data_IF_858325963027
#
_entry.id   IF_858325963027
#
_cell.length_a   1.000
_cell.length_b   1.000
_cell.length_c   1.000
_cell.angle_alpha   90.00
_cell.angle_beta   90.00
_cell.angle_gamma   90.00
#
_symmetry.space_group_name_H-M   'P 1'
#
loop_
_entity.id
_entity.type
_entity.pdbx_description
1 polymer ?
#
# COMPACT_ATOMS: atom_id res chain seq x y z
N UNK A 1 -2.80 -20.11 -18.07
CA UNK A 1 -3.38 -20.55 -17.29
C UNK A 1 -3.89 -19.38 -16.53
N UNK A 2 -4.85 -18.89 -16.80
CA UNK A 2 -6.07 -17.75 -16.38
C UNK A 2 -6.03 -18.10 -14.69
N UNK A 3 -5.12 -16.94 -14.49
CA UNK A 3 -5.09 -16.99 -12.75
C UNK A 3 -6.89 -16.06 -12.54
N UNK A 4 -7.67 -16.71 -11.52
CA UNK A 4 -8.83 -16.46 -11.49
C UNK A 4 -8.75 -15.38 -10.31
N UNK A 5 -8.19 -14.18 -10.91
CA UNK A 5 -8.07 -12.98 -9.68
C UNK A 5 -9.33 -13.05 -9.34
N UNK A 6 -8.93 -12.67 -8.06
CA UNK A 6 -10.17 -13.08 -7.23
C UNK A 6 -10.23 -11.44 -6.74
N UNK A 7 -11.03 -10.88 -7.49
CA UNK A 7 -12.21 -9.71 -8.58
C UNK A 7 -12.19 -8.28 -7.15
N UNK A 8 -11.62 -8.70 -5.71
CA UNK A 8 -12.22 -8.24 -4.41
C UNK A 8 -13.82 -7.88 -4.32
N UNK A 9 -14.11 -6.51 -3.68
CA UNK A 9 -15.53 -6.32 -3.40
C UNK A 9 -15.81 -4.80 -4.56
N UNK A 10 -16.56 -5.11 -5.53
CA UNK A 10 -16.79 -3.99 -6.40
C UNK A 10 -18.06 -2.70 -5.31
N UNK A 11 -17.37 -1.60 -5.70
CA UNK A 11 -17.74 -0.44 -5.21
C UNK A 11 -19.60 -0.35 -6.12
N UNK A 12 -20.34 0.09 -5.23
CA UNK A 12 -21.42 0.69 -5.95
C UNK A 12 -21.90 1.98 -5.47
N UNK A 13 -22.60 2.32 -6.16
CA UNK A 13 -23.45 3.82 -5.51
C UNK A 13 -24.18 3.99 -4.25
N UNK A 14 -24.77 2.47 -3.78
CA UNK A 14 -25.45 2.65 -2.35
C UNK A 14 -24.83 2.46 -1.59
N UNK A 15 -23.08 1.88 -2.19
CA UNK A 15 -22.14 2.23 -0.73
C UNK A 15 -21.67 3.60 -0.29
N UNK A 16 -22.63 4.46 -0.54
CA UNK A 16 -22.13 6.27 0.29
C UNK A 16 -22.52 6.33 1.55
N UNK A 17 -23.77 5.20 1.85
CA UNK A 17 -23.99 5.12 3.70
C UNK A 17 -23.81 3.98 3.93
N UNK A 18 -22.35 3.13 3.39
CA UNK A 18 -22.84 1.64 3.56
C UNK A 18 -22.29 1.50 5.19
N UNK A 19 -21.33 2.12 5.61
CA UNK A 19 -21.32 1.70 7.05
C UNK A 19 -22.89 2.15 7.90
N UNK A 20 -23.71 3.21 7.59
CA UNK A 20 -25.05 2.85 8.29
C UNK A 20 -25.68 1.90 7.56
N UNK A 21 -26.02 1.50 6.62
CA UNK A 21 -26.85 0.24 6.49
C UNK A 21 -26.54 -0.68 6.59
N UNK A 22 -25.04 -1.14 7.03
CA UNK A 22 -24.55 -2.15 7.47
C UNK A 22 -24.87 -2.71 9.05
N UNK A 23 -24.66 -1.28 9.36
CA UNK A 23 -24.96 -1.07 10.92
C UNK A 23 -26.28 -1.70 11.98
N UNK A 24 -27.28 -0.53 10.60
CA UNK A 24 -28.81 -0.68 11.02
C UNK A 24 -29.09 -2.36 10.73
N UNK A 25 -28.31 -2.91 9.07
CA UNK A 25 -28.63 -4.63 9.26
C UNK A 25 -28.57 -5.28 10.05
N UNK A 26 -27.27 -5.18 11.20
CA UNK A 26 -26.79 -5.98 11.67
C UNK A 26 -27.22 -5.75 13.36
N UNK A 27 -27.91 -4.87 13.23
CA UNK A 27 -28.29 -4.06 15.09
C UNK A 27 -29.34 -4.07 14.82
N UNK A 28 -30.42 -4.23 13.87
CA UNK A 28 -31.86 -4.22 13.84
C UNK A 28 -32.42 -5.47 14.33
N UNK A 29 -31.96 -6.18 13.97
CA UNK A 29 -32.61 -7.99 14.40
C UNK A 29 -32.00 -8.28 15.85
N UNK A 30 -31.00 -7.43 16.41
CA UNK A 30 -30.50 -7.62 17.41
C UNK A 30 -31.46 -6.98 18.54
N UNK A 31 -31.92 -6.10 18.14
CA UNK A 31 -32.77 -4.90 18.53
C UNK A 31 -33.89 -5.35 18.97
N UNK A 32 -34.77 -6.01 17.69
CA UNK A 32 -35.69 -6.59 18.37
C UNK A 32 -35.97 -8.27 18.50
N UNK A 33 -35.09 -8.97 18.65
CA UNK A 33 -34.82 -9.93 19.36
C UNK A 33 -35.28 -9.70 20.88
N UNK A 34 -34.17 -8.63 21.63
CA UNK A 34 -34.29 -8.53 22.84
C UNK A 34 -35.48 -7.64 23.07
N UNK A 35 -36.36 -6.92 22.27
CA UNK A 35 -37.51 -6.35 22.75
C UNK A 35 -38.78 -7.53 22.91
N UNK A 36 -38.46 -8.26 21.62
CA UNK A 36 -39.42 -9.22 21.81
C UNK A 36 -39.26 -10.36 22.72
N UNK A 37 -38.13 -10.71 23.25
CA UNK A 37 -37.72 -11.65 24.65
C UNK A 37 -38.34 -10.93 25.93
N UNK A 38 -38.32 -9.51 26.00
CA UNK A 38 -39.29 -8.93 27.27
C UNK A 38 -40.83 -9.04 26.98
N UNK A 39 -41.39 -9.26 26.20
CA UNK A 39 -42.71 -9.03 25.70
C UNK A 39 -43.36 -10.16 24.69
N UNK A 40 -42.73 -11.55 24.81
CA UNK A 40 -42.83 -12.79 24.47
C UNK A 40 -44.11 -13.00 25.11
N UNK A 41 -44.24 -12.89 26.61
CA UNK A 41 -45.49 -13.60 27.19
C UNK A 41 -46.92 -12.71 27.54
N UNK A 42 -46.77 -11.27 27.07
CA UNK A 42 -47.54 -10.21 26.53
C UNK A 42 -48.09 -10.43 25.53
N UNK A 43 -47.21 -10.79 24.81
CA UNK A 43 -47.82 -11.47 22.81
C UNK A 43 -48.65 -12.73 22.50
N UNK A 44 -47.81 -13.89 23.66
CA UNK A 44 -48.44 -15.60 23.67
C UNK A 44 -50.19 -15.21 24.36
N UNK A 45 -50.14 -14.11 25.31
CA UNK A 45 -51.39 -13.89 26.11
C UNK A 45 -52.66 -13.36 25.66
N UNK A 46 -52.27 -12.79 24.37
CA UNK A 46 -53.32 -11.72 23.60
C UNK A 46 -54.19 -12.65 22.42
N UNK A 47 -55.56 -12.41 22.93
CA UNK A 47 -56.40 -13.13 22.11
C UNK A 47 -56.56 -12.34 20.62
N UNK A 48 -55.72 -12.80 19.57
CA UNK A 48 -55.52 -11.90 18.07
C UNK A 48 -56.53 -11.93 17.50
N UNK A 49 -57.93 -12.37 17.83
CA UNK A 49 -58.89 -12.16 17.39
C UNK A 49 -60.33 -11.40 17.42
N UNK A 50 -59.76 -10.75 18.58
CA UNK A 50 -60.76 -9.48 19.01
C UNK A 50 -59.90 -8.29 19.67
N UNK A 51 -59.08 -8.30 18.85
CA UNK A 51 -58.06 -6.80 19.26
C UNK A 51 -58.46 -5.61 18.31
N UNK A 52 -58.73 -4.29 18.61
CA UNK A 52 -59.13 -3.42 18.33
C UNK A 52 -57.81 -2.62 18.57
N UNK A 53 -57.08 -1.65 17.68
CA UNK A 53 -56.00 -0.82 17.84
C UNK A 53 -55.82 0.06 19.17
N UNK A 54 -57.18 0.52 19.63
CA UNK A 54 -57.27 1.57 20.16
C UNK A 54 -56.86 0.67 21.99
N UNK A 55 -57.37 -0.35 21.75
CA UNK A 55 -57.20 -1.45 23.55
C UNK A 55 -55.50 -1.69 23.28
N UNK A 56 -54.59 -2.09 22.30
CA UNK A 56 -53.32 -2.05 22.49
C UNK A 56 -52.57 -1.04 22.72
N UNK A 57 -53.36 -0.08 22.41
CA UNK A 57 -52.27 1.65 23.26
C UNK A 57 -52.61 1.66 24.17
N UNK A 58 -53.78 1.30 24.94
CA UNK A 58 -54.05 1.32 26.15
C UNK A 58 -53.58 0.15 27.37
N UNK A 59 -53.27 -0.85 26.75
CA UNK A 59 -52.73 -2.12 27.68
C UNK A 59 -51.27 -1.96 27.61
N UNK A 60 -50.59 -0.92 26.76
CA UNK A 60 -48.83 -1.06 27.25
C UNK A 60 -48.49 -0.63 28.08
N UNK A 61 -47.58 -0.94 29.11
CA UNK A 61 -47.13 -0.99 30.31
C UNK A 61 -46.02 0.07 29.60
N UNK A 62 -46.21 1.59 29.39
CA UNK A 62 -45.24 2.32 28.87
C UNK A 62 -43.66 2.15 30.48
N UNK A 63 -43.82 2.35 31.67
CA UNK A 63 -42.09 1.79 32.24
C UNK A 63 -41.53 1.23 31.95
N UNK A 64 -42.25 -0.24 31.34
CA UNK A 64 -41.30 -1.27 30.92
C UNK A 64 -41.45 -1.20 29.93
N UNK A 65 -41.98 -1.01 28.31
CA UNK A 65 -41.76 -0.69 27.40
C UNK A 65 -40.16 0.03 27.33
N UNK A 66 -40.20 1.20 28.02
CA UNK A 66 -38.96 2.03 27.71
C UNK A 66 -38.01 1.67 28.85
N UNK A 67 -38.03 0.55 29.46
CA UNK A 67 -37.06 -0.34 30.51
C UNK A 67 -36.45 -1.24 29.41
N UNK A 68 -37.24 -1.79 28.22
CA UNK A 68 -36.99 -2.95 27.54
C UNK A 68 -36.05 -2.40 26.23
N UNK A 69 -36.09 -1.82 25.95
CA UNK A 69 -36.04 -0.59 24.23
C UNK A 69 -34.42 0.14 25.14
N UNK A 70 -34.46 0.31 26.49
CA UNK A 70 -32.96 0.84 27.34
C UNK A 70 -31.95 -0.03 27.29
N UNK A 71 -32.59 -1.70 27.59
CA UNK A 71 -31.80 -2.78 27.58
C UNK A 71 -31.05 -3.31 26.16
N UNK A 72 -32.35 -3.51 25.20
CA UNK A 72 -31.89 -3.50 23.80
C UNK A 72 -31.41 -2.49 23.15
N UNK A 73 -30.84 -1.34 23.90
CA UNK A 73 -30.03 -0.37 23.56
C UNK A 73 -28.86 -0.02 24.06
N UNK A 74 -28.48 -0.48 25.03
CA UNK A 74 -27.23 -1.06 26.16
C UNK A 74 -26.67 -2.73 25.16
N UNK A 75 -27.31 -3.52 24.53
CA UNK A 75 -26.85 -4.78 24.46
C UNK A 75 -26.59 -4.10 22.87
N UNK A 76 -26.85 -3.32 22.03
CA UNK A 76 -26.79 -3.11 20.85
C UNK A 76 -25.27 -2.23 20.46
N UNK A 77 -25.28 -1.20 21.95
CA UNK A 77 -24.01 -0.60 21.98
C UNK A 77 -22.96 -1.28 22.53
N UNK A 78 -22.83 -2.90 23.20
CA UNK A 78 -22.16 -3.83 23.45
C UNK A 78 -21.27 -4.46 22.28
N UNK A 79 -22.35 -5.06 21.53
CA UNK A 79 -22.30 -5.37 19.77
C UNK A 79 -21.22 -4.54 19.01
N UNK A 80 -21.69 -3.49 19.07
CA UNK A 80 -20.86 -2.84 18.27
C UNK A 80 -19.37 -2.06 18.55
N UNK A 81 -19.24 -2.01 20.03
CA UNK A 81 -17.64 -1.86 20.67
C UNK A 81 -16.94 -3.43 20.57
N UNK A 82 -18.11 -4.50 20.88
CA UNK A 82 -17.41 -5.80 20.74
C UNK A 82 -16.93 -6.05 19.00
N UNK A 83 -17.65 -5.48 17.89
CA UNK A 83 -17.45 -5.28 16.95
C UNK A 83 -16.46 -4.55 16.46
N UNK A 84 -16.26 -3.38 17.17
CA UNK A 84 -15.28 -2.53 16.45
C UNK A 84 -13.83 -3.31 17.18
N UNK A 85 -14.09 -3.67 18.09
CA UNK A 85 -12.71 -4.69 18.97
C UNK A 85 -12.50 -5.50 18.29
N UNK A 86 -12.97 -6.68 17.76
CA UNK A 86 -12.72 -7.73 17.55
C UNK A 86 -12.50 -7.42 15.97
N UNK A 87 -13.26 -6.96 15.42
CA UNK A 87 -13.29 -6.91 13.61
C UNK A 87 -12.91 -5.34 12.95
N UNK A 88 -11.67 -5.03 13.56
CA UNK A 88 -10.99 -3.45 13.13
C UNK A 88 -11.26 -3.49 11.64
N UNK A 89 -10.91 -4.65 11.27
CA UNK A 89 -10.12 -4.62 9.47
C UNK A 89 -11.55 -4.95 8.85
N UNK A 90 -12.45 -5.10 9.36
CA UNK A 90 -13.63 -5.43 8.30
C UNK A 90 -14.37 -3.79 8.51
N UNK A 91 -14.91 -3.23 9.50
CA UNK A 91 -15.28 -1.73 9.93
C UNK A 91 -14.20 -0.95 8.88
N UNK A 92 -12.17 -0.79 8.95
CA UNK A 92 -11.83 -0.36 8.16
C UNK A 92 -12.10 -0.22 6.62
N UNK A 93 -12.44 -1.53 6.04
CA UNK A 93 -12.72 -2.10 4.89
C UNK A 93 -14.44 -1.03 4.44
N UNK A 94 -15.52 -1.36 5.35
CA UNK A 94 -16.64 -0.51 5.32
C UNK A 94 -16.14 1.00 4.94
N UNK A 95 -15.51 1.38 5.71
CA UNK A 95 -14.90 2.79 5.65
C UNK A 95 -14.55 2.95 4.39
N UNK A 96 -13.43 2.28 4.28
CA UNK A 96 -12.63 2.63 2.70
C UNK A 96 -13.76 2.53 1.63
N UNK A 97 -14.66 1.53 1.64
CA UNK A 97 -15.46 1.32 0.43
C UNK A 97 -16.39 2.40 0.25
N UNK A 98 -17.22 3.34 1.65
CA UNK A 98 -17.48 4.38 1.64
C UNK A 98 -17.31 6.05 1.29
N UNK A 99 -15.91 5.86 1.53
CA UNK A 99 -15.09 6.98 0.98
C UNK A 99 -14.73 6.76 -0.16
N UNK A 100 -14.51 5.94 -0.98
CA UNK A 100 -14.48 5.37 -2.14
C UNK A 100 -15.59 5.81 -3.17
N UNK A 101 -16.95 4.90 -2.69
CA UNK A 101 -18.20 5.25 -3.51
C UNK A 101 -18.50 7.25 -3.49
N UNK A 102 -18.28 7.42 -2.15
CA UNK A 102 -18.39 9.12 -1.88
C UNK A 102 -17.85 10.10 -3.17
N UNK A 103 -16.18 9.56 -2.85
CA UNK A 103 -15.60 10.20 -4.04
C UNK A 103 -16.00 10.53 -5.83
N UNK A 104 -16.19 8.90 -6.03
CA UNK A 104 -16.33 9.09 -7.49
C UNK A 104 -18.46 9.81 -7.68
N UNK A 105 -19.19 9.98 -6.34
CA UNK A 105 -20.16 10.37 -6.61
C UNK A 105 -20.24 11.91 -6.68
N UNK A 106 -19.45 12.38 -5.07
CA UNK A 106 -19.25 13.94 -5.37
C UNK A 106 -18.18 14.56 -6.36
N UNK A 107 -17.53 14.11 -7.02
CA UNK A 107 -16.72 14.12 -8.33
C UNK A 107 -17.40 14.30 -9.76
N UNK A 108 -18.68 13.54 -9.25
CA UNK A 108 -19.43 12.91 -10.62
C UNK A 108 -18.52 12.50 -11.70
N UNK A 109 -18.24 11.20 -11.39
CA UNK A 109 -17.82 10.60 -12.33
C UNK A 109 -18.40 9.34 -12.26
N UNK A 110 -19.87 9.54 -13.19
CA UNK A 110 -20.77 8.74 -13.34
C UNK A 110 -21.85 9.22 -14.44
N UNK A 111 -22.45 8.75 -15.28
CA UNK A 111 -23.32 9.02 -16.21
C UNK A 111 -24.93 8.72 -15.21
N UNK A 112 -25.75 9.39 -15.47
CA UNK A 112 -27.48 9.43 -15.04
C UNK A 112 -27.70 10.06 -15.93
N UNK A 113 -29.08 9.67 -16.63
CA UNK A 113 -30.46 9.86 -16.74
C UNK A 113 -31.16 10.30 -15.87
N UNK A 114 -32.53 11.40 -16.31
CA UNK A 114 -33.51 11.64 -15.60
C UNK A 114 -34.95 11.38 -16.12
N UNK A 115 -35.49 10.27 -15.44
CA UNK A 115 -36.18 9.58 -15.36
C UNK A 115 -37.47 10.44 -15.04
N UNK A 116 -38.47 10.35 -15.77
CA UNK A 116 -39.72 11.16 -15.07
C UNK A 116 -40.61 10.03 -15.13
N UNK A 117 -40.84 9.27 -13.59
CA UNK A 117 -41.67 8.64 -13.38
C UNK A 117 -42.88 8.87 -13.65
N UNK A 118 -43.71 8.28 -14.24
CA UNK A 118 -45.02 8.15 -14.47
C UNK A 118 -45.68 7.65 -13.52
N UNK A 119 -46.14 8.72 -12.14
CA UNK A 119 -46.93 8.29 -10.70
C UNK A 119 -48.25 7.65 -11.59
N UNK A 120 -48.22 6.55 -11.01
CA UNK A 120 -49.63 5.61 -11.35
C UNK A 120 -50.96 6.53 -10.06
N UNK A 121 -50.59 6.70 -9.25
CA UNK A 121 -51.55 7.88 -8.15
C UNK A 121 -50.90 8.85 -8.99
N UNK A 122 -52.08 9.89 -9.62
CA UNK A 122 -51.89 11.32 -10.41
C UNK A 122 -52.04 12.10 -9.30
N UNK A 123 -52.50 11.94 -7.60
CA UNK A 123 -53.06 13.45 -7.14
C UNK A 123 -52.02 13.34 -5.65
N UNK A 124 -50.84 12.59 -5.95
CA UNK A 124 -50.52 13.13 -4.84
C UNK A 124 -48.09 13.02 -5.10
N UNK A 125 -47.87 12.92 -6.20
CA UNK A 125 -46.61 13.94 -6.33
C UNK A 125 -46.49 15.18 -6.98
N UNK A 126 -45.50 15.45 -6.36
CA UNK A 126 -44.38 16.91 -6.83
C UNK A 126 -43.40 16.11 -7.76
N UNK A 127 -43.33 16.87 -9.38
CA UNK A 127 -42.73 16.31 -9.89
C UNK A 127 -41.17 16.33 -9.73
N UNK A 128 -40.55 15.22 -9.12
CA UNK A 128 -38.92 14.92 -9.01
C UNK A 128 -39.15 14.38 -9.83
N UNK A 129 -37.86 14.67 -10.99
CA UNK A 129 -37.49 14.26 -11.93
C UNK A 129 -35.95 13.04 -10.88
N UNK A 130 -36.13 11.71 -11.22
CA UNK A 130 -35.30 11.07 -10.35
C UNK A 130 -34.21 10.89 -11.30
N UNK A 131 -33.52 11.44 -10.90
CA UNK A 131 -31.78 10.88 -11.77
C UNK A 131 -31.43 9.26 -11.03
N UNK A 132 -31.20 8.60 -12.38
CA UNK A 132 -30.97 7.56 -12.63
C UNK A 132 -29.62 7.27 -12.97
N UNK A 133 -28.97 6.66 -11.91
CA UNK A 133 -27.24 6.74 -12.67
C UNK A 133 -27.30 4.97 -13.72
N UNK A 134 -26.54 5.73 -14.87
CA UNK A 134 -26.80 4.73 -16.11
C UNK A 134 -25.46 4.06 -15.90
N UNK A 135 -24.10 4.31 -15.70
CA UNK A 135 -22.64 4.07 -15.68
C UNK A 135 -22.44 4.24 -14.73
N UNK A 136 -21.36 3.62 -13.63
CA UNK A 136 -20.65 3.57 -12.29
C UNK A 136 -19.63 2.99 -12.97
N UNK A 137 -18.17 3.61 -12.75
CA UNK A 137 -17.38 2.93 -12.97
C UNK A 137 -16.91 1.44 -12.21
N UNK A 138 -16.62 0.85 -12.75
CA UNK A 138 -16.21 -0.66 -12.00
C UNK A 138 -14.70 -0.41 -11.16
N UNK A 139 -14.89 0.20 -9.97
CA UNK A 139 -13.58 0.04 -8.47
C UNK A 139 -14.10 -1.43 -8.27
N UNK A 140 -13.35 -1.82 -7.88
CA UNK A 140 -12.66 -3.22 -6.86
C UNK A 140 -11.90 -3.32 -5.98
N UNK A 141 -12.54 -2.99 -4.20
CA UNK A 141 -11.52 -2.87 -3.55
C UNK A 141 -11.24 -4.18 -2.68
N UNK A 142 -10.21 -4.36 -2.04
CA UNK A 142 -9.64 -5.42 -1.31
C UNK A 142 -8.44 -5.19 -0.58
N UNK A 143 -8.41 -5.39 0.93
CA UNK A 143 -7.57 -5.41 1.72
C UNK A 143 -7.26 -6.60 2.30
N UNK A 144 -5.24 -6.99 2.60
CA UNK A 144 -5.21 -8.00 2.38
C UNK A 144 -3.78 -7.92 3.44
N UNK A 145 -3.46 -8.40 4.33
CA UNK A 145 -1.52 -8.18 5.63
C UNK A 145 -1.05 -6.52 4.99
N UNK A 146 -1.91 -5.55 5.96
CA UNK A 146 -1.88 -4.36 5.45
C UNK A 146 -1.81 -3.63 4.25
N UNK A 147 -1.85 -4.57 3.32
CA UNK A 147 -1.95 -3.60 1.50
C UNK A 147 -3.43 -3.28 1.23
N UNK A 148 -3.76 -2.70 0.49
CA UNK A 148 -4.87 -1.92 -0.17
C UNK A 148 -4.54 -2.19 -1.81
N UNK A 149 -5.52 -3.38 -2.10
CA UNK A 149 -5.78 -2.82 -3.36
C UNK A 149 -6.80 -2.50 -4.39
N UNK A 150 -6.62 -2.01 -4.91
CA UNK A 150 -7.85 -0.84 -5.66
C UNK A 150 -7.95 -1.19 -6.96
N UNK A 151 -8.72 -1.97 -7.54
CA UNK A 151 -8.44 -2.03 -9.05
C UNK A 151 -9.84 -1.54 -10.02
N UNK A 152 -9.29 0.08 -10.97
CA UNK A 152 -10.35 0.22 -12.16
C UNK A 152 -10.19 0.13 -13.21
N UNK A 153 -11.05 -0.12 -13.44
CA UNK A 153 -12.23 -0.71 -14.70
C UNK A 153 -11.11 0.87 -15.74
N UNK A 154 -10.62 0.30 -16.85
CA UNK A 154 -9.88 0.84 -17.83
C UNK A 154 -11.08 1.41 -19.19
N UNK A 155 -12.00 2.17 -19.32
CA UNK A 155 -12.43 2.10 -20.17
C UNK A 155 -12.34 3.55 -20.99
N UNK A 156 -12.32 3.33 -22.55
CA UNK A 156 -12.07 4.49 -23.45
C UNK A 156 -13.36 6.10 -22.85
N UNK A 157 -13.92 6.09 -21.91
CA UNK A 157 -15.21 7.04 -21.58
C UNK A 157 -14.70 8.46 -21.23
N UNK A 158 -15.22 9.06 -20.77
CA UNK A 158 -15.14 10.52 -20.18
C UNK A 158 -14.10 10.40 -18.92
N UNK A 159 -14.20 9.67 -18.04
CA UNK A 159 -13.45 9.61 -17.01
C UNK A 159 -12.02 8.84 -16.64
N UNK A 160 -11.67 8.58 -17.53
CA UNK A 160 -10.70 7.67 -17.69
C UNK A 160 -9.59 7.98 -17.43
N UNK A 161 -8.82 9.91 -17.69
CA UNK A 161 -7.79 9.95 -17.48
C UNK A 161 -8.14 10.63 -15.68
N UNK A 162 -9.24 10.96 -14.97
CA UNK A 162 -9.01 10.64 -13.67
C UNK A 162 -9.65 9.57 -12.73
N UNK A 163 -9.55 8.48 -13.69
CA UNK A 163 -9.42 7.13 -12.87
C UNK A 163 -7.99 6.73 -13.08
N UNK A 164 -7.42 6.87 -14.19
CA UNK A 164 -5.87 6.34 -14.21
C UNK A 164 -5.63 6.97 -13.43
N UNK A 165 -5.20 7.99 -13.31
CA UNK A 165 -4.08 9.30 -12.15
C UNK A 165 -4.88 9.22 -10.78
N UNK A 166 -5.35 8.16 -10.19
CA UNK A 166 -6.04 8.42 -8.76
C UNK A 166 -4.94 8.56 -7.37
N UNK A 167 -3.90 8.29 -7.82
CA UNK A 167 -2.85 7.93 -6.54
C UNK A 167 -3.02 9.33 -5.71
N UNK A 168 -2.61 10.20 -5.83
CA UNK A 168 -2.70 11.51 -4.49
C UNK A 168 -4.47 11.08 -4.23
N UNK A 169 -4.97 11.35 -4.49
CA UNK A 169 -6.53 11.18 -4.02
C UNK A 169 -6.72 9.84 -2.86
N UNK A 170 -6.27 9.11 -3.29
CA UNK A 170 -5.95 7.70 -2.52
C UNK A 170 -5.06 7.32 -1.61
N UNK A 171 -3.78 8.58 -1.65
CA UNK A 171 -2.92 8.15 -0.60
C UNK A 171 -3.41 9.54 0.74
N UNK A 172 -3.97 10.98 0.26
CA UNK A 172 -4.54 11.70 1.00
C UNK A 172 -6.36 11.03 1.58
N UNK A 173 -7.07 10.74 0.80
CA UNK A 173 -8.08 10.30 1.19
C UNK A 173 -8.17 8.80 2.10
N UNK A 174 -7.45 8.31 2.04
CA UNK A 174 -7.45 6.32 2.68
C UNK A 174 -6.23 6.63 3.92
N UNK A 175 -5.58 7.39 3.76
CA UNK A 175 -4.28 7.81 4.67
C UNK A 175 -3.26 6.61 4.28
N UNK A 176 -2.79 6.21 3.10
CA UNK A 176 -1.94 5.57 3.07
C UNK A 176 -1.20 5.68 1.90
N UNK A 177 -0.07 4.62 1.39
CA UNK A 177 0.97 5.22 0.72
C UNK A 177 0.80 4.32 -0.70
N UNK A 178 1.34 5.18 -1.73
CA UNK A 178 1.34 4.35 -2.80
C UNK A 178 2.86 3.56 -3.11
N UNK A 179 2.74 1.87 -3.20
CA UNK A 179 3.42 1.19 -3.62
C UNK A 179 4.18 0.94 -4.66
N UNK A 180 2.67 0.74 -5.55
CA UNK A 180 2.75 -0.11 -6.93
C UNK A 180 1.66 0.64 -7.80
N UNK A 181 1.36 0.61 -9.21
CA UNK A 181 0.44 0.73 -10.10
C UNK A 181 0.70 0.32 -11.23
N UNK A 182 0.01 -0.53 -11.25
CA UNK A 182 0.32 -1.74 -12.74
C UNK A 182 -1.29 -1.67 -14.20
N UNK A 183 -0.42 -1.60 -14.63
CA UNK A 183 -1.52 -1.61 -16.05
C UNK A 183 -1.79 -3.08 -16.15
N UNK A 184 -2.97 -3.67 -16.72
CA UNK A 184 -3.61 -4.79 -16.85
C UNK A 184 -4.36 -4.71 -18.18
N UNK A 185 -4.67 -5.58 -19.05
CA UNK A 185 -5.24 -5.43 -20.06
C UNK A 185 -6.40 -4.98 -20.23
N UNK A 186 -7.19 -4.75 -18.55
CA UNK A 186 -8.65 -3.89 -18.85
C UNK A 186 -8.67 -3.03 -17.18
N UNK A 187 -7.78 -2.91 -16.24
CA UNK A 187 -7.57 -2.46 -15.10
C UNK A 187 -6.48 -1.97 -14.94
N UNK A 188 -6.35 -0.56 -14.02
CA UNK A 188 -5.47 -0.25 -13.52
C UNK A 188 -5.40 -0.59 -11.97
N UNK A 189 -4.75 -1.24 -11.18
CA UNK A 189 -4.16 -1.96 -10.34
C UNK A 189 -3.71 -0.86 -9.11
N UNK A 190 -4.14 0.01 -8.13
CA UNK A 190 -3.31 0.51 -7.03
C UNK A 190 -2.99 -0.30 -5.91
N UNK A 191 -1.46 -0.91 -5.91
CA UNK A 191 -1.32 -1.21 -4.64
C UNK A 191 -1.01 0.04 -3.33
N UNK A 192 -1.42 -0.13 -2.22
CA UNK A 192 -1.16 1.23 -1.10
C UNK A 192 -0.84 0.44 -0.28
N UNK A 193 0.25 0.77 0.39
CA UNK A 193 0.48 0.33 2.05
C UNK A 193 -0.15 1.44 3.14
N UNK A 194 -1.18 0.53 4.00
CA UNK A 194 -1.91 0.80 4.47
C UNK A 194 -1.14 0.64 6.21
N UNK A 195 -1.55 1.71 7.22
CA UNK A 195 -1.22 1.69 8.57
C UNK A 195 0.45 1.08 8.80
N UNK A 196 1.25 1.85 8.23
CA UNK A 196 2.79 1.73 7.54
C UNK A 196 3.56 2.06 9.06
N UNK A 197 2.58 2.60 10.33
CA UNK A 197 3.36 2.62 11.49
C UNK A 197 3.21 1.16 12.15
N UNK A 198 1.75 0.58 12.31
CA UNK A 198 1.75 -0.94 12.71
C UNK A 198 2.34 -2.33 11.63
N UNK A 199 2.73 -1.93 10.88
CA UNK A 199 3.61 -2.49 9.46
C UNK A 199 5.18 -2.54 10.39
N UNK A 200 5.52 -1.22 10.84
CA UNK A 200 7.20 -1.55 10.81
C UNK A 200 7.07 -2.62 11.92
N UNK A 201 8.83 -3.19 11.48
CA UNK A 201 9.49 -4.09 11.64
C UNK A 201 10.22 -4.16 12.86
N UNK A 202 11.19 -4.77 13.83
CA UNK A 202 12.03 -4.19 14.56
C UNK A 202 13.65 -4.30 13.61
N UNK A 203 14.63 -3.56 13.60
CA UNK A 203 15.51 -3.67 13.31
C UNK A 203 16.29 -5.40 13.43
N UNK A 204 16.05 -6.56 14.25
CA UNK A 204 16.46 -7.24 14.35
C UNK A 204 15.65 -8.42 13.66
N UNK A 205 14.44 -8.12 12.93
CA UNK A 205 13.44 -8.66 12.02
C UNK A 205 13.91 -8.53 10.81
N UNK A 206 14.71 -7.61 10.68
CA UNK A 206 14.75 -7.12 9.43
C UNK A 206 16.00 -7.98 8.81
N UNK A 207 15.99 -9.04 7.67
CA UNK A 207 16.42 -10.31 7.49
C UNK A 207 16.50 -9.75 6.17
N UNK A 208 17.80 -10.06 5.21
CA UNK A 208 18.22 -10.72 3.93
C UNK A 208 17.87 -12.03 3.79
N UNK A 209 17.34 -12.25 2.70
CA UNK A 209 17.15 -13.99 2.16
C UNK A 209 16.70 -14.36 0.94
N UNK A 210 17.07 -15.44 0.33
CA UNK A 210 16.93 -15.18 -0.85
C UNK A 210 16.96 -14.37 -2.35
N UNK A 211 17.46 -13.44 -1.95
CA UNK A 211 17.56 -11.93 -3.17
C UNK A 211 16.95 -11.18 -2.52
N UNK A 212 16.39 -11.17 -1.30
CA UNK A 212 15.12 -10.23 -0.76
C UNK A 212 15.75 -9.85 0.62
N UNK A 213 15.47 -8.40 1.28
CA UNK A 213 15.11 -8.10 2.60
C UNK A 213 13.98 -7.46 2.58
N UNK A 214 13.84 -8.13 3.98
CA UNK A 214 12.25 -7.79 4.82
C UNK A 214 12.43 -5.96 5.19
N UNK A 215 11.86 -4.98 4.55
CA UNK A 215 11.60 -3.93 5.20
C UNK A 215 10.70 -3.64 6.33
N UNK A 216 9.61 -4.32 6.18
CA UNK A 216 8.22 -3.86 6.69
C UNK A 216 7.83 -5.36 6.75
N UNK A 217 6.52 -5.51 7.45
CA UNK A 217 5.89 -6.60 7.51
C UNK A 217 5.38 -7.12 6.33
N UNK A 218 4.92 -5.81 5.59
CA UNK A 218 4.48 -6.28 3.65
C UNK A 218 5.35 -5.58 2.91
N UNK A 219 6.32 -4.76 3.18
CA UNK A 219 7.43 -4.54 1.99
C UNK A 219 8.87 -5.15 2.24
N UNK A 220 8.85 -5.76 0.57
CA UNK A 220 10.26 -6.21 0.21
C UNK A 220 10.82 -5.66 -0.51
N UNK A 221 12.28 -5.39 -0.42
CA UNK A 221 13.56 -5.66 -1.56
C UNK A 221 13.88 -6.29 -2.51
N UNK A 222 13.00 -6.59 -3.14
CA UNK A 222 13.67 -8.19 -3.97
C UNK A 222 14.74 -7.79 -4.89
N UNK A 223 16.09 -7.70 -4.20
CA UNK A 223 17.10 -7.07 -5.00
C UNK A 223 17.33 -8.14 -5.81
N UNK A 224 17.16 -9.13 -5.70
CA UNK A 224 17.33 -10.25 -7.38
C UNK A 224 17.25 -9.15 -8.37
N UNK A 225 15.62 -8.72 -8.70
CA UNK A 225 14.98 -8.60 -9.40
C UNK A 225 15.21 -6.77 -9.85
N UNK A 226 15.00 -6.10 -8.50
CA UNK A 226 15.47 -4.69 -8.39
C UNK A 226 16.56 -4.17 -7.80
N UNK A 227 17.57 -4.23 -8.42
CA UNK A 227 18.91 -4.92 -7.66
C UNK A 227 19.44 -2.77 -7.03
N UNK A 228 19.21 -2.21 -7.85
CA UNK A 228 19.78 -0.77 -7.19
C UNK A 228 18.32 -0.11 -6.51
N UNK A 229 19.04 0.43 -5.36
CA UNK A 229 18.07 1.16 -4.34
C UNK A 229 18.54 2.58 -4.87
N UNK A 230 17.43 3.96 -4.55
CA UNK A 230 17.70 5.52 -4.02
C UNK A 230 16.73 6.07 -3.04
N UNK A 231 17.78 5.56 -2.05
CA UNK A 231 17.25 6.69 -0.72
C UNK A 231 17.00 8.01 -0.57
N UNK A 232 15.96 8.63 -0.26
CA UNK A 232 15.82 9.80 -0.35
C UNK A 232 14.81 10.20 1.08
N UNK A 233 15.93 11.22 1.71
CA UNK A 233 15.25 11.55 3.10
C UNK A 233 15.74 13.20 3.70
N UNK A 234 14.69 14.06 4.24
CA UNK A 234 15.74 15.00 5.16
C UNK A 234 16.39 14.45 6.41
N UNK A 235 17.53 15.98 6.37
CA UNK A 235 17.59 15.81 7.75
C UNK A 235 17.14 14.74 9.10
N UNK A 236 17.13 14.44 9.95
CA UNK A 236 16.43 13.85 10.91
C UNK A 236 15.20 12.47 10.34
N UNK A 237 15.21 12.65 8.97
CA UNK A 237 14.35 11.66 8.82
C UNK A 237 14.49 10.11 8.51
N UNK A 238 15.54 9.57 9.53
CA UNK A 238 16.48 8.41 9.14
C UNK A 238 16.54 7.62 8.73
N UNK A 239 17.44 8.91 7.18
CA UNK A 239 18.22 8.35 6.61
C UNK A 239 19.02 7.08 6.65
N UNK A 240 20.21 7.75 7.93
CA UNK A 240 20.97 6.75 8.39
C UNK A 240 21.02 5.59 9.25
N UNK A 241 20.05 5.89 9.90
CA UNK A 241 19.58 5.14 10.79
C UNK A 241 19.07 3.45 9.91
N UNK A 242 18.46 3.91 8.20
CA UNK A 242 18.07 3.16 7.36
C UNK A 242 19.06 2.20 6.75
N UNK A 243 19.92 3.07 6.66
CA UNK A 243 21.34 2.72 5.87
C UNK A 243 22.18 1.81 6.83
N UNK A 244 22.22 1.92 8.09
CA UNK A 244 23.47 1.21 9.04
C UNK A 244 21.96 -0.21 9.28
N UNK A 245 20.25 0.06 9.18
CA UNK A 245 19.53 -1.07 9.58
C UNK A 245 20.03 -1.98 8.17
N UNK A 246 20.21 -1.64 6.63
CA UNK A 246 20.37 -2.38 5.45
C UNK A 246 21.96 -2.96 6.06
N UNK A 247 22.76 -2.43 5.95
CA UNK A 247 24.25 -2.53 6.25
C UNK A 247 23.95 -3.95 7.32
N UNK A 248 23.55 -4.09 8.25
CA UNK A 248 23.43 -5.19 9.28
C UNK A 248 22.67 -6.27 9.02
N UNK A 249 21.92 -6.26 8.35
CA UNK A 249 20.94 -7.42 7.64
C UNK A 249 21.53 -8.13 6.41
N UNK A 250 22.14 -7.16 5.84
CA UNK A 250 23.18 -7.57 4.80
C UNK A 250 24.21 -8.62 5.26
N UNK A 251 25.01 -7.44 6.53
CA UNK A 251 26.06 -8.76 6.76
C UNK A 251 25.81 -10.02 7.51
N UNK A 252 24.72 -9.95 7.94
CA UNK A 252 24.28 -11.94 8.22
C UNK A 252 24.19 -12.55 7.09
N UNK A 253 24.62 -12.36 5.99
CA UNK A 253 24.56 -13.06 4.60
C UNK A 253 26.15 -13.58 3.96
N UNK A 254 26.37 -13.79 3.05
CA UNK A 254 27.74 -13.44 2.35
C UNK A 254 27.87 -12.89 1.19
N UNK A 255 27.07 -11.30 1.48
CA UNK A 255 27.41 -10.35 0.83
C UNK A 255 28.01 -9.19 1.25
N UNK A 256 28.82 -9.12 0.40
CA UNK A 256 30.11 -8.37 0.01
C UNK A 256 29.89 -6.85 -0.02
N UNK A 257 30.44 -6.04 0.64
CA UNK A 257 29.35 -4.24 1.23
C UNK A 257 31.03 -3.54 1.27
N UNK A 258 30.53 -2.66 0.06
CA UNK A 258 31.78 -0.96 0.37
C UNK A 258 31.12 0.02 0.39
N UNK A 259 31.15 0.40 1.26
CA UNK A 259 30.57 1.82 1.79
C UNK A 259 31.40 3.24 1.70
N UNK A 260 30.62 4.22 0.99
CA UNK A 260 31.82 5.76 0.99
C UNK A 260 30.67 6.86 1.52
N UNK A 261 31.19 7.14 2.66
CA UNK A 261 30.77 8.24 2.95
C UNK A 261 31.56 9.85 2.71
N UNK A 262 31.34 10.38 2.44
CA UNK A 262 31.76 11.73 1.59
C UNK A 262 31.71 12.90 2.92
N UNK A 263 30.79 12.88 3.73
CA UNK A 263 30.73 13.58 4.81
C UNK A 263 31.61 13.25 6.19
N UNK A 264 32.39 11.80 6.28
CA UNK A 264 33.15 11.41 6.88
C UNK A 264 32.10 11.55 8.70
N UNK A 265 31.03 11.18 8.41
CA UNK A 265 29.94 11.26 9.58
C UNK A 265 29.97 9.60 10.32
N UNK A 266 28.85 9.68 10.84
CA UNK A 266 28.38 7.76 11.56
C UNK A 266 28.83 6.97 10.78
N UNK A 267 28.69 7.04 9.34
CA UNK A 267 28.93 5.66 8.90
C UNK A 267 30.32 5.05 8.60
N UNK A 268 31.09 6.68 8.20
CA UNK A 268 32.95 6.58 8.56
C UNK A 268 33.02 5.92 10.07
N UNK A 269 33.07 6.11 11.04
CA UNK A 269 32.98 5.27 12.14
C UNK A 269 32.78 3.69 12.07
N UNK A 270 32.13 3.31 11.20
CA UNK A 270 31.92 1.81 10.63
C UNK A 270 32.67 1.08 10.18
N UNK A 271 34.26 1.97 9.72
CA UNK A 271 35.80 1.46 9.29
C UNK A 271 36.54 0.49 10.08
N UNK A 272 35.95 0.67 11.50
CA UNK A 272 36.82 0.18 12.69
C UNK A 272 36.47 -1.28 13.03
N UNK A 273 35.30 -1.64 11.89
CA UNK A 273 34.49 -3.11 12.33
C UNK A 273 34.18 -3.18 10.68
N UNK A 274 34.76 -2.58 9.64
CA UNK A 274 34.20 -3.14 8.21
C UNK A 274 35.27 -2.33 7.43
N UNK A 275 36.34 -2.64 6.83
CA UNK A 275 37.93 -2.33 6.63
C UNK A 275 37.00 -1.22 4.99
N UNK A 276 36.35 -1.78 4.46
CA UNK A 276 35.83 -1.45 3.14
C UNK A 276 34.83 0.00 3.28
N UNK A 277 35.18 0.18 3.99
CA UNK A 277 34.57 1.92 3.94
C UNK A 277 35.58 3.08 4.15
N UNK A 278 34.70 3.95 3.40
CA UNK A 278 35.77 5.06 2.58
C UNK A 278 35.46 6.70 2.69
N UNK A 279 36.30 7.33 3.15
CA UNK A 279 35.77 8.80 3.25
C UNK A 279 36.40 9.74 2.39
N UNK A 280 38.03 9.86 2.14
CA UNK A 280 38.33 10.45 1.53
C UNK A 280 38.27 10.07 -0.47
N UNK A 281 38.29 11.15 -1.21
CA UNK A 281 38.27 11.10 -2.28
C UNK A 281 38.99 10.00 -3.23
N UNK A 282 40.39 9.86 -3.06
CA UNK A 282 41.08 9.03 -3.84
C UNK A 282 40.51 7.53 -3.55
N UNK A 283 40.40 7.40 -2.59
CA UNK A 283 39.89 6.14 -2.01
C UNK A 283 38.61 5.98 -2.47
N UNK A 284 37.45 6.46 -2.46
CA UNK A 284 36.51 6.28 -2.94
C UNK A 284 36.61 6.04 -4.38
N UNK A 285 36.85 6.92 -5.23
CA UNK A 285 37.56 6.61 -6.69
C UNK A 285 38.15 5.22 -7.03
N UNK A 286 39.06 4.68 -6.31
CA UNK A 286 39.57 3.59 -6.31
C UNK A 286 38.74 2.16 -6.03
N UNK A 287 38.16 2.45 -4.96
CA UNK A 287 36.88 1.80 -4.46
C UNK A 287 35.66 1.39 -5.69
N UNK A 288 35.57 2.43 -6.09
CA UNK A 288 34.46 2.08 -7.37
C UNK A 288 35.04 1.63 -8.91
N UNK A 289 36.31 2.46 -8.77
CA UNK A 289 37.09 1.35 -10.10
C UNK A 289 36.96 -0.14 -9.85
N UNK A 290 37.74 -0.26 -8.83
CA UNK A 290 37.78 -1.62 -8.54
C UNK A 290 36.56 -2.50 -8.12
N UNK A 291 35.13 -1.93 -7.63
CA UNK A 291 34.03 -2.65 -7.61
C UNK A 291 33.53 -3.08 -9.17
N UNK A 292 33.60 -1.71 -10.26
CA UNK A 292 33.43 -1.82 -11.79
C UNK A 292 34.43 -3.32 -12.15
N UNK A 293 35.41 -3.06 -12.03
CA UNK A 293 36.58 -4.43 -12.88
C UNK A 293 36.36 -5.85 -12.06
N UNK A 294 35.85 -5.68 -10.42
CA UNK A 294 35.33 -6.85 -10.20
C UNK A 294 34.03 -7.55 -11.03
N UNK A 295 33.20 -6.27 -11.19
CA UNK A 295 31.96 -6.67 -11.81
C UNK A 295 31.87 -7.59 -13.67
N UNK A 296 32.62 -6.58 -13.86
CA UNK A 296 33.28 -6.83 -15.70
C UNK A 296 33.97 -8.14 -15.71
N UNK A 297 34.76 -8.44 -14.74
CA UNK A 297 35.47 -9.93 -14.05
C UNK A 297 34.65 -10.91 -14.11
N UNK A 298 34.06 -10.51 -13.18
CA UNK A 298 32.49 -11.46 -12.58
C UNK A 298 31.53 -12.14 -13.80
N UNK A 299 31.42 -10.91 -14.60
CA UNK A 299 30.55 -11.44 -15.74
C UNK A 299 31.05 -12.43 -16.86
N UNK A 300 32.56 -12.41 -16.74
CA UNK A 300 33.69 -13.11 -17.76
C UNK A 300 33.43 -14.28 -17.52
N UNK A 301 33.78 -14.52 -15.86
CA UNK A 301 34.16 -15.50 -15.83
C UNK A 301 32.75 -16.56 -15.04
N UNK A 302 31.66 -15.94 -15.15
CA UNK A 302 30.71 -16.62 -14.62
C UNK A 302 30.59 -17.37 -16.06
N UNK A 303 30.76 -16.81 -17.38
CA UNK A 303 30.36 -17.36 -18.75
C UNK A 303 31.08 -18.48 -19.06
N UNK A 304 31.96 -19.06 -18.17
CA UNK A 304 32.87 -19.69 -17.95
C UNK A 304 32.86 -20.95 -16.96
N UNK A 305 31.99 -21.03 -16.28
CA UNK A 305 31.41 -21.93 -14.76
C UNK A 305 30.37 -22.85 -15.64
N UNK A 306 30.85 -24.21 -15.46
CA UNK A 306 30.00 -25.51 -16.16
C UNK A 306 28.77 -25.65 -15.43
N UNK A 307 28.22 -24.35 -14.42
CA UNK A 307 26.72 -24.27 -14.22
C UNK A 307 26.35 -23.19 -14.81
N UNK A 308 26.82 -22.83 -15.73
CA UNK A 308 26.20 -21.67 -16.25
C UNK A 308 24.81 -21.61 -17.46
N UNK A 309 23.93 -21.21 -17.26
CA UNK A 309 22.96 -21.23 -18.11
C UNK A 309 22.43 -19.42 -18.17
N UNK A 310 22.16 -19.40 -19.63
CA UNK A 310 21.65 -18.03 -20.22
C UNK A 310 20.35 -17.87 -19.10
N UNK A 311 20.31 -16.61 -19.26
CA UNK A 311 19.20 -15.70 -18.13
C UNK A 311 18.98 -16.35 -16.72
N UNK A 312 19.78 -16.99 -16.37
CA UNK A 312 20.16 -17.02 -14.73
C UNK A 312 21.29 -15.90 -14.51
N UNK A 313 21.31 -15.59 -12.95
CA UNK A 313 21.81 -14.99 -12.43
C UNK A 313 23.46 -15.45 -11.56
N UNK A 314 24.03 -14.21 -10.85
CA UNK A 314 24.88 -14.61 -9.51
C UNK A 314 24.29 -15.72 -8.50
N UNK A 315 23.41 -15.60 -8.01
CA UNK A 315 22.34 -15.82 -6.86
C UNK A 315 22.43 -17.65 -7.88
N UNK A 316 21.94 -17.95 -8.94
CA UNK A 316 21.83 -19.41 -9.15
C UNK A 316 23.19 -20.05 -9.38
N UNK A 317 24.06 -19.19 -9.52
CA UNK A 317 25.46 -19.77 -9.33
C UNK A 317 26.46 -19.86 -7.96
N UNK A 318 25.66 -19.75 -7.18
CA UNK A 318 25.94 -19.54 -5.58
C UNK A 318 27.38 -18.47 -5.30
N UNK A 319 26.98 -17.28 -5.98
CA UNK A 319 27.88 -16.05 -5.84
C UNK A 319 27.50 -14.88 -5.15
N UNK A 320 28.24 -14.70 -4.19
CA UNK A 320 28.04 -13.54 -3.39
C UNK A 320 27.14 -11.97 -3.74
N UNK A 321 26.39 -11.46 -3.57
CA UNK A 321 25.77 -10.07 -4.09
C UNK A 321 27.02 -9.21 -2.93
N UNK A 322 26.76 -7.68 -3.81
CA UNK A 322 27.97 -6.89 -3.92
C UNK A 322 27.43 -5.62 -4.25
N UNK A 323 27.39 -4.73 -2.48
CA UNK A 323 26.67 -3.85 -2.48
C UNK A 323 28.01 -2.43 -2.57
N UNK A 324 27.84 -1.33 -3.50
CA UNK A 324 28.39 -0.40 -3.28
C UNK A 324 27.21 0.88 -2.88
N UNK A 325 27.44 1.52 -1.16
CA UNK A 325 26.73 2.27 -1.17
C UNK A 325 27.23 3.44 -0.24
N UNK A 326 26.54 4.69 -1.22
CA UNK A 326 26.87 5.72 -0.85
C UNK A 326 25.74 6.64 0.15
N UNK A 327 26.47 7.13 1.23
CA UNK A 327 25.25 7.63 2.46
C UNK A 327 25.46 9.37 1.74
N UNK A 328 25.71 9.94 0.91
CA UNK A 328 25.40 11.29 0.70
C UNK A 328 26.12 11.31 -1.15
N UNK A 329 25.36 10.17 -2.32
CA UNK A 329 25.23 10.24 -3.26
C UNK A 329 25.95 11.81 -3.97
N UNK A 330 25.30 12.74 -3.65
CA UNK A 330 25.10 13.99 -4.36
C UNK A 330 26.67 14.71 -3.73
N UNK A 331 26.96 14.89 -2.53
CA UNK A 331 27.64 15.24 -1.95
C UNK A 331 29.22 14.60 -2.06
N UNK A 332 29.39 13.38 -2.61
CA UNK A 332 30.57 12.80 -3.31
C UNK A 332 30.80 13.25 -4.29
N UNK A 333 29.16 13.32 -5.31
CA UNK A 333 29.45 13.66 -6.59
C UNK A 333 30.06 15.39 -7.09
N UNK A 334 29.78 16.31 -5.74
CA UNK A 334 30.19 17.32 -6.07
C UNK A 334 31.68 17.71 -5.49
N UNK A 335 32.22 16.89 -4.60
CA UNK A 335 33.91 16.60 -4.86
C UNK A 335 34.72 16.39 -6.04
N UNK A 336 33.97 15.70 -6.77
CA UNK A 336 34.56 15.06 -8.13
C UNK A 336 34.87 16.42 -9.35
N UNK A 337 35.92 16.60 -9.82
CA UNK A 337 35.63 17.15 -10.95
C UNK A 337 35.31 16.66 -12.24
N UNK A 338 35.03 17.95 -13.50
CA UNK A 338 34.27 17.17 -14.33
C UNK A 338 34.89 16.35 -15.16
N UNK A 339 36.09 15.96 -15.11
CA UNK A 339 36.60 14.74 -15.84
C UNK A 339 36.40 13.37 -15.24
N UNK A 340 36.84 13.31 -13.86
CA UNK A 340 36.41 12.43 -12.71
C UNK A 340 34.86 12.36 -12.62
N UNK A 341 33.88 13.08 -12.80
CA UNK A 341 32.34 12.82 -12.60
C UNK A 341 31.76 12.44 -13.64
N UNK A 342 32.29 13.00 -14.87
CA UNK A 342 32.18 12.36 -15.98
C UNK A 342 32.73 9.93 -16.30
N UNK A 343 33.80 10.29 -15.87
CA UNK A 343 34.25 8.55 -15.56
C UNK A 343 33.07 7.75 -15.16
N UNK A 344 33.31 8.65 -13.84
CA UNK A 344 32.28 7.72 -12.39
C UNK A 344 30.85 7.39 -12.57
N UNK A 345 30.33 8.60 -13.59
CA UNK A 345 29.19 8.57 -13.81
C UNK A 345 28.77 7.19 -15.63
N UNK A 346 29.93 7.56 -15.89
CA UNK A 346 29.97 6.05 -16.58
C UNK A 346 30.02 4.76 -16.06
N UNK A 347 31.01 4.77 -15.17
CA UNK A 347 31.21 3.65 -14.57
C UNK A 347 29.96 2.99 -13.53
N UNK A 348 29.26 3.90 -12.93
CA UNK A 348 28.16 4.08 -12.19
C UNK A 348 27.00 2.97 -13.40
N UNK A 349 26.69 3.91 -14.49
CA UNK A 349 26.04 3.73 -15.75
C UNK A 349 25.79 1.87 -16.12
N UNK A 350 26.96 1.51 -16.20
CA UNK A 350 27.63 0.50 -16.42
C UNK A 350 27.05 -0.61 -15.51
N UNK A 351 27.36 -0.49 -14.28
CA UNK A 351 27.02 -0.97 -12.76
C UNK A 351 25.41 -1.78 -13.09
N UNK A 352 24.32 -0.51 -13.20
CA UNK A 352 23.18 -0.52 -13.21
C UNK A 352 22.82 -1.09 -14.46
N UNK A 353 23.54 -1.08 -15.66
CA UNK A 353 22.72 -1.75 -16.69
C UNK A 353 23.79 -3.60 -16.76
N UNK A 354 24.60 -3.69 -16.24
CA UNK A 354 25.04 -4.93 -16.00
C UNK A 354 24.81 -5.89 -15.06
N UNK A 355 24.80 -5.08 -13.72
CA UNK A 355 25.50 -5.21 -12.14
C UNK A 355 24.18 -6.31 -11.80
N UNK A 356 23.00 -6.37 -12.46
CA UNK A 356 21.47 -7.43 -12.24
C UNK A 356 22.20 -9.16 -12.51
N UNK A 357 23.09 -9.20 -13.28
CA UNK A 357 23.27 -10.75 -13.80
C UNK A 357 24.36 -10.83 -12.80
N UNK A 358 25.24 -9.70 -12.86
CA UNK A 358 26.62 -10.17 -12.25
C UNK A 358 26.39 -10.01 -10.90
N UNK A 359 25.66 -9.44 -10.01
CA UNK A 359 25.73 -9.78 -8.26
C UNK A 359 25.79 -8.41 -8.17
N UNK A 360 26.31 -7.33 -8.69
CA UNK A 360 26.89 -6.06 -8.27
C UNK A 360 26.05 -4.98 -8.24
N UNK A 361 25.56 -4.29 -7.57
CA UNK A 361 24.13 -3.36 -6.57
C UNK A 361 24.47 -2.02 -6.07
N UNK A 362 23.87 -1.08 -6.51
CA UNK A 362 23.78 0.13 -5.58
C UNK A 362 23.33 0.88 -4.75
N UNK A 363 23.64 1.25 -3.55
CA UNK A 363 22.50 2.12 -2.65
C UNK A 363 22.51 3.18 -2.66
N UNK A 364 22.29 4.05 -3.37
CA UNK A 364 22.27 5.54 -3.22
C UNK A 364 21.45 6.32 -2.32
N UNK A 365 21.97 7.17 -1.73
CA UNK A 365 21.09 7.91 -0.34
C UNK A 365 21.77 9.48 -1.31
N UNK A 366 20.56 9.85 -0.78
CA UNK A 366 20.38 11.37 -0.85
C UNK A 366 19.49 12.19 -0.05
N UNK A 367 20.02 13.44 0.56
CA UNK A 367 19.50 13.99 1.04
C UNK A 367 18.24 15.34 0.39
N UNK A 368 18.44 15.28 -0.93
CA UNK A 368 18.16 16.33 -1.62
C UNK A 368 18.25 15.45 -3.50
N UNK A 369 17.11 14.29 -3.60
CA UNK A 369 17.29 14.12 -4.75
C UNK A 369 16.51 15.32 -5.81
N UNK A 370 18.31 15.57 -6.41
CA UNK A 370 18.18 16.83 -7.41
C UNK A 370 18.37 16.24 -9.08
N UNK A 371 17.61 16.55 -10.16
CA UNK A 371 17.47 15.85 -11.31
C UNK A 371 18.98 15.93 -11.90
N UNK A 372 20.08 17.13 -11.54
CA UNK A 372 21.38 17.61 -12.20
C UNK A 372 22.17 16.30 -11.61
N UNK A 373 22.05 15.96 -10.62
CA UNK A 373 22.74 14.31 -10.00
C UNK A 373 22.03 13.25 -10.33
N UNK A 374 20.60 13.29 -10.46
CA UNK A 374 19.34 12.09 -11.14
C UNK A 374 18.93 11.74 -12.62
N UNK A 375 20.05 13.05 -13.23
CA UNK A 375 18.60 13.26 -14.35
C UNK A 375 19.83 11.57 -15.39
N UNK A 376 19.01 10.92 -16.09
CA UNK A 376 18.71 9.61 -17.30
C UNK A 376 18.40 10.83 -17.94
N UNK A 377 19.23 10.66 -19.07
CA UNK A 377 18.83 10.90 -20.74
C UNK A 377 18.25 10.37 -20.96
N UNK A 378 17.18 9.84 -21.03
CA UNK A 378 16.53 9.18 -21.88
C UNK A 378 17.01 8.38 -23.30
N UNK A 379 17.14 7.19 -23.25
CA UNK A 379 17.59 6.56 -24.57
C UNK A 379 16.77 7.38 -25.73
#
# INVERSE_FOLDING_TARGET
MKQLFLRGKRIRPTDKDFVFHTALAALFPVFLLVVLLFHIRQIAGTNWQEVSLSQIAQDVNIPYLLFSMGVAGLVCLAVILLFWRYRRDEVKQLIHRQKLARMVLENKWYESEQRKDDAFFKDLSSSRSKETITYFPKIYYRMKQGLLHIRVEITLGKYQEQLLNLEKKLESGLYCELTDKELKDSYVEYTLLYDTIASRISIEDVQAKDGRLRLMENVWWDYDKLPHMLIAGGTGGGKTYFILTLIEALLRTNAVLSVLDPKNADLADLQAVMPDVYYKKEDMLACIDRFYEEMMKRSEDMKLMDNYRTGENYAYLGLPANFLIFDEYVAFMEMLGTKENAAVLNKLKQIVMLGRQAGFFLILACQRPDAKYLGGRNP
#
